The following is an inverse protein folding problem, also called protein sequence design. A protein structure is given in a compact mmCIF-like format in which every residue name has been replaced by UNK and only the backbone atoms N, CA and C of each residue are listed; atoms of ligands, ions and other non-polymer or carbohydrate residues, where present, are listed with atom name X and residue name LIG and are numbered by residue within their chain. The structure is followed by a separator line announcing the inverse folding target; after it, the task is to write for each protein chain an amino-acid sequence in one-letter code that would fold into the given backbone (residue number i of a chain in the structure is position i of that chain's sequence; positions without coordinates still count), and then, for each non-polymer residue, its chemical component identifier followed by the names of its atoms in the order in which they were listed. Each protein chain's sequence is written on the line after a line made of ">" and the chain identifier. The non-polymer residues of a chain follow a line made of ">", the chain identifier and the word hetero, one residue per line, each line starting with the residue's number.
data_IF_380209431467
#
_entry.id   IF_380209431467
#
_cell.length_a   1.000
_cell.length_b   1.000
_cell.length_c   1.000
_cell.angle_alpha   90.00
_cell.angle_beta   90.00
_cell.angle_gamma   90.00
#
_symmetry.space_group_name_H-M   'P 1'
#
loop_
_entity.id
_entity.type
_entity.pdbx_description
1 polymer ?
#
# COMPACT_ATOMS: atom_id res chain seq x y z
N UNK A 1 41.43 -6.63 53.57
CA UNK A 1 41.30 -7.32 52.45
C UNK A 1 39.73 -7.52 52.02
N UNK A 2 39.54 -7.73 50.70
CA UNK A 2 37.97 -8.03 49.87
C UNK A 2 36.36 -7.13 50.81
N UNK A 3 36.44 -5.98 49.87
CA UNK A 3 35.39 -5.83 49.36
C UNK A 3 35.43 -5.44 48.15
N UNK A 4 35.10 -5.69 47.12
CA UNK A 4 34.56 -5.38 45.63
C UNK A 4 34.16 -6.70 44.81
N UNK A 5 32.95 -7.08 45.11
CA UNK A 5 32.30 -8.14 44.11
C UNK A 5 30.79 -7.89 44.02
N UNK A 6 30.46 -6.41 43.65
CA UNK A 6 28.87 -6.62 43.86
C UNK A 6 28.09 -5.17 42.79
N UNK A 7 28.81 -4.66 41.76
CA UNK A 7 29.00 -3.73 40.46
C UNK A 7 28.44 -4.52 38.58
N UNK A 8 28.56 -5.53 38.95
CA UNK A 8 28.75 -5.94 37.56
C UNK A 8 27.66 -6.91 36.88
N UNK A 9 26.64 -6.34 37.75
CA UNK A 9 24.90 -7.47 37.50
C UNK A 9 24.06 -6.31 36.60
N UNK A 10 24.76 -4.82 36.58
CA UNK A 10 23.59 -4.18 35.86
C UNK A 10 23.71 -3.69 34.63
N UNK A 11 25.05 -3.90 34.37
CA UNK A 11 25.36 -4.10 32.88
C UNK A 11 24.58 -4.83 31.64
N UNK A 12 24.18 -5.86 32.20
CA UNK A 12 23.47 -6.96 31.16
C UNK A 12 22.04 -6.50 30.99
N UNK A 13 21.26 -5.57 31.66
CA UNK A 13 20.25 -4.82 30.87
C UNK A 13 20.34 -4.43 29.27
N UNK A 14 20.60 -5.24 28.97
CA UNK A 14 21.19 -4.64 27.50
C UNK A 14 19.88 -4.21 27.01
N UNK A 15 19.89 -2.88 26.31
CA UNK A 15 18.47 -2.79 25.32
C UNK A 15 17.56 -3.76 24.87
N UNK A 16 16.69 -4.09 25.43
CA UNK A 16 15.56 -5.46 24.24
C UNK A 16 15.44 -4.45 23.26
N UNK A 17 15.47 -4.52 22.29
CA UNK A 17 15.39 -3.91 21.05
C UNK A 17 13.54 -3.86 21.24
N UNK A 18 13.32 -3.10 21.19
CA UNK A 18 11.70 -2.74 21.08
C UNK A 18 11.13 -2.67 20.00
N UNK A 19 11.60 -3.64 19.24
CA UNK A 19 11.51 -4.33 17.55
C UNK A 19 9.78 -3.93 17.91
N UNK A 20 9.18 -2.73 17.51
CA UNK A 20 7.88 -2.23 17.87
C UNK A 20 7.39 -3.07 16.35
N UNK A 21 6.60 -3.96 16.10
CA UNK A 21 5.72 -4.66 15.50
C UNK A 21 5.72 -3.89 14.37
N UNK A 22 6.68 -3.84 13.06
CA UNK A 22 5.73 -2.55 11.96
C UNK A 22 4.78 -3.17 11.65
N UNK A 23 3.60 -2.67 12.02
CA UNK A 23 2.29 -2.85 11.38
C UNK A 23 2.04 -1.91 10.32
N UNK A 24 2.61 -2.04 9.05
CA UNK A 24 2.47 -1.66 7.68
C UNK A 24 0.60 -1.61 7.35
N UNK A 25 0.35 -0.13 7.24
CA UNK A 25 -0.62 0.14 7.14
C UNK A 25 -0.79 0.42 5.51
N UNK A 26 -1.65 -0.21 4.83
CA UNK A 26 -1.95 -0.12 3.18
C UNK A 26 -2.65 1.41 2.81
N UNK A 27 -1.95 1.73 2.56
CA UNK A 27 -2.64 3.23 1.80
C UNK A 27 -3.65 2.89 0.55
N UNK A 28 -4.26 3.60 -0.19
CA UNK A 28 -5.76 3.37 -1.18
C UNK A 28 -4.95 3.47 -2.65
N UNK A 29 -5.35 2.52 -3.29
CA UNK A 29 -4.64 2.34 -4.50
C UNK A 29 -5.29 3.83 -5.25
N UNK A 30 -4.12 4.20 -5.99
CA UNK A 30 -4.54 5.40 -6.97
C UNK A 30 -5.48 4.99 -7.78
N UNK A 31 -4.98 4.17 -8.72
CA UNK A 31 -5.47 3.29 -9.75
C UNK A 31 -7.02 2.90 -9.54
N UNK A 32 -7.97 2.31 -8.51
CA UNK A 32 -8.93 1.88 -7.63
C UNK A 32 -9.68 3.80 -7.73
N UNK A 33 -8.87 4.36 -6.81
CA UNK A 33 -9.38 6.10 -6.71
C UNK A 33 -9.90 6.43 -7.87
N UNK A 34 -9.12 6.05 -9.26
CA UNK A 34 -9.78 6.75 -10.58
C UNK A 34 -10.77 6.11 -11.05
N UNK A 35 -11.40 5.37 -10.28
CA UNK A 35 -12.65 4.88 -10.97
C UNK A 35 -13.84 4.42 -9.84
N UNK A 36 -13.08 5.50 -8.61
CA UNK A 36 -13.70 4.97 -7.32
C UNK A 36 -14.26 3.47 -7.01
N UNK A 37 -13.61 2.48 -7.33
CA UNK A 37 -13.52 1.44 -7.02
C UNK A 37 -12.66 1.01 -5.41
N UNK A 38 -13.72 -0.03 -4.78
CA UNK A 38 -13.85 -0.53 -4.03
C UNK A 38 -14.25 -2.14 -3.26
N UNK A 39 -13.38 -2.74 -2.85
CA UNK A 39 -13.58 -4.08 -2.96
C UNK A 39 -12.41 -5.02 -1.54
N UNK A 40 -12.57 -6.10 -1.65
CA UNK A 40 -11.75 -6.64 -0.80
C UNK A 40 -10.73 -7.85 -1.77
N UNK A 41 -9.15 -8.01 -1.25
CA UNK A 41 -8.68 -9.20 -1.49
C UNK A 41 -7.76 -9.48 -0.48
N UNK A 42 -7.59 -11.33 -1.02
CA UNK A 42 -7.37 -12.22 -0.13
C UNK A 42 -6.18 -12.56 -0.59
N UNK A 43 -4.93 -12.48 -0.04
CA UNK A 43 -3.50 -12.93 -0.34
C UNK A 43 -2.75 -13.63 0.89
N UNK A 44 -2.11 -14.53 0.13
CA UNK A 44 -0.89 -14.97 1.07
C UNK A 44 0.14 -14.61 0.46
N UNK A 45 1.12 -14.29 1.31
CA UNK A 45 2.40 -13.31 1.21
C UNK A 45 3.55 -14.47 1.98
N UNK A 46 4.23 -14.76 1.21
CA UNK A 46 5.80 -15.13 1.80
C UNK A 46 7.19 -14.30 1.58
N UNK A 47 6.93 -13.82 2.63
CA UNK A 47 7.76 -12.91 3.33
C UNK A 47 9.41 -12.82 3.12
N UNK A 48 9.68 -14.39 2.83
CA UNK A 48 11.35 -15.29 2.90
C UNK A 48 11.13 -15.06 0.78
N UNK A 49 10.35 -15.84 0.55
CA UNK A 49 10.50 -15.27 -1.17
C UNK A 49 10.54 -14.21 -1.88
N UNK A 50 9.62 -13.19 -1.36
CA UNK A 50 8.89 -11.98 -1.64
C UNK A 50 8.10 -12.58 -2.62
N UNK A 51 7.25 -13.16 -2.42
CA UNK A 51 5.86 -14.02 -3.59
C UNK A 51 4.71 -13.86 -2.67
N UNK A 52 3.79 -13.44 -3.37
CA UNK A 52 2.12 -13.23 -3.62
C UNK A 52 1.63 -14.00 -3.72
N UNK A 53 0.48 -14.99 -3.59
CA UNK A 53 -0.17 -15.56 -3.97
C UNK A 53 -1.44 -15.34 -3.85
N UNK A 54 -2.41 -15.02 -4.60
CA UNK A 54 -3.78 -14.50 -4.84
C UNK A 54 -4.79 -15.26 -4.89
N UNK A 55 -5.74 -15.34 -3.74
CA UNK A 55 -6.87 -16.29 -3.07
C UNK A 55 -7.85 -15.83 -4.07
N UNK A 56 -8.28 -14.41 -3.48
CA UNK A 56 -9.62 -13.52 -4.40
C UNK A 56 -8.91 -12.29 -4.65
N UNK A 57 -9.44 -11.62 -5.20
CA UNK A 57 -9.14 -10.65 -5.81
C UNK A 57 -10.32 -9.79 -6.41
N UNK A 58 -11.57 -8.81 -5.90
CA UNK A 58 -12.45 -8.45 -6.38
C UNK A 58 -12.44 -7.12 -7.31
N UNK A 59 -11.13 -6.58 -7.55
CA UNK A 59 -10.97 -5.81 -8.57
C UNK A 59 -10.00 -6.06 -10.07
N UNK A 60 -10.18 -7.18 -10.27
CA UNK A 60 -9.89 -7.56 -11.41
C UNK A 60 -7.94 -7.17 -11.68
N UNK A 61 -7.50 -7.75 -10.49
CA UNK A 61 -6.32 -7.41 -10.98
C UNK A 61 -5.43 -6.58 -10.07
N UNK A 62 -6.49 -5.21 -9.95
CA UNK A 62 -5.91 -3.50 -9.45
C UNK A 62 -5.10 -4.13 -7.65
N UNK A 63 -5.88 -4.71 -7.06
CA UNK A 63 -5.48 -4.95 -5.69
C UNK A 63 -4.44 -5.55 -5.74
N UNK A 64 -4.25 -6.93 -6.38
CA UNK A 64 -3.18 -7.56 -6.57
C UNK A 64 -2.04 -7.47 -6.96
N UNK A 65 -1.84 -6.12 -7.49
CA UNK A 65 -0.72 -5.33 -8.57
C UNK A 65 -0.23 -4.85 -7.63
N UNK A 66 -1.03 -3.59 -6.42
CA UNK A 66 -0.57 -3.08 -5.61
C UNK A 66 0.07 -3.33 -4.51
N UNK A 67 -0.21 -4.57 -3.87
CA UNK A 67 0.27 -5.31 -3.13
C UNK A 67 1.52 -5.51 -3.48
N UNK A 68 1.81 -6.37 -4.51
CA UNK A 68 3.06 -6.80 -5.15
C UNK A 68 3.84 -5.43 -5.25
N UNK A 69 3.31 -4.16 -5.27
CA UNK A 69 4.20 -2.69 -5.31
C UNK A 69 4.38 -2.49 -4.07
N UNK A 70 4.27 -2.92 -2.91
CA UNK A 70 3.89 -2.91 -1.60
C UNK A 70 4.87 -3.58 -0.48
N UNK A 71 5.30 -4.71 -1.55
CA UNK A 71 6.30 -5.95 -0.82
C UNK A 71 7.21 -5.38 0.40
N UNK A 72 7.97 -4.86 -0.26
CA UNK A 72 8.60 -4.90 0.16
C UNK A 72 8.86 -4.08 1.81
N UNK A 73 7.38 -3.15 1.94
CA UNK A 73 7.36 -2.48 3.12
C UNK A 73 5.86 -3.35 3.96
N UNK A 74 5.28 -4.01 3.28
CA UNK A 74 4.71 -5.32 4.15
C UNK A 74 5.30 -6.32 4.93
N UNK A 75 6.50 -6.43 3.92
CA UNK A 75 7.75 -7.63 4.59
C UNK A 75 8.96 -7.08 5.32
N UNK A 76 8.57 -5.68 5.67
CA UNK A 76 10.05 -5.02 6.46
C UNK A 76 10.14 -5.80 7.72
N UNK A 77 11.53 -5.64 7.89
CA UNK A 77 11.65 -6.68 8.88
C UNK A 77 10.56 -8.29 9.28
N UNK A 78 10.06 -8.98 8.37
CA UNK A 78 9.28 -9.79 8.46
C UNK A 78 9.89 -11.10 7.41
N UNK A 79 9.98 -12.38 7.88
CA UNK A 79 10.21 -14.00 7.02
C UNK A 79 9.12 -14.60 7.31
N UNK A 80 8.18 -14.41 7.51
CA UNK A 80 6.83 -15.39 8.09
C UNK A 80 5.99 -15.05 6.70
N UNK A 81 4.94 -16.00 6.63
CA UNK A 81 4.26 -16.34 5.90
C UNK A 81 2.70 -15.44 6.08
N UNK A 82 1.87 -14.60 5.65
CA UNK A 82 0.78 -13.47 6.04
C UNK A 82 -0.17 -14.25 5.07
N UNK A 83 -1.24 -14.47 5.93
CA UNK A 83 -2.30 -14.66 5.36
C UNK A 83 -3.48 -13.63 5.79
N UNK A 84 -3.45 -11.95 4.66
CA UNK A 84 -4.09 -11.29 4.90
C UNK A 84 -5.52 -10.87 3.87
N UNK A 85 -6.09 -10.30 4.71
CA UNK A 85 -7.49 -9.45 3.78
C UNK A 85 -7.89 -8.67 3.72
N UNK A 86 -7.42 -7.65 2.76
CA UNK A 86 -6.91 -6.11 3.02
C UNK A 86 -8.60 -5.42 2.22
N UNK A 87 -9.32 -4.92 2.99
CA UNK A 87 -10.68 -4.16 2.60
C UNK A 87 -10.24 -2.91 1.91
N UNK A 88 -10.58 -2.38 0.92
CA UNK A 88 -10.46 -0.83 0.29
C UNK A 88 -11.87 -0.39 0.61
N UNK A 89 -12.39 0.40 1.07
CA UNK A 89 -13.17 0.72 1.01
C UNK A 89 -13.76 1.79 -0.57
N UNK A 90 -15.02 2.02 -0.86
CA UNK A 90 -15.01 2.91 -2.23
C UNK A 90 -14.64 4.14 -1.64
N UNK A 91 -13.81 4.99 -2.42
CA UNK A 91 -13.76 6.71 -1.76
C UNK A 91 -15.00 7.26 -1.26
N UNK A 92 -14.53 7.98 -0.08
CA UNK A 92 -15.78 7.89 0.75
C UNK A 92 -14.99 9.34 0.82
N UNK A 93 -15.50 10.41 -0.57
CA UNK A 93 -15.38 12.16 -0.36
C UNK A 93 -14.02 12.40 -1.30
N UNK A 94 -14.00 13.86 -1.43
CA UNK A 94 -13.06 14.24 -2.75
C UNK A 94 -11.27 13.94 -2.71
N UNK A 95 -10.93 13.46 -1.37
CA UNK A 95 -9.76 13.25 -1.31
C UNK A 95 -9.31 11.94 -1.90
N UNK A 96 -10.62 10.68 -2.01
CA UNK A 96 -10.00 9.97 -2.38
C UNK A 96 -10.48 9.08 -3.79
N UNK A 97 -11.58 10.30 -4.47
CA UNK A 97 -11.92 10.29 -5.31
C UNK A 97 -11.66 11.14 -6.27
N UNK A 98 -10.75 10.80 -7.28
CA UNK A 98 -9.89 11.62 -8.23
C UNK A 98 -10.78 12.18 -9.26
N UNK A 99 -11.67 11.55 -9.63
CA UNK A 99 -13.16 11.79 -10.49
C UNK A 99 -13.85 13.39 -9.78
N UNK A 100 -13.97 13.03 -8.88
CA UNK A 100 -14.78 14.15 -8.25
C UNK A 100 -13.98 15.32 -7.79
N UNK A 101 -12.71 15.72 -8.13
CA UNK A 101 -11.86 16.39 -7.82
C UNK A 101 -11.10 16.73 -9.59
N UNK A 102 -11.26 15.92 -10.08
CA UNK A 102 -11.56 16.73 -11.72
C UNK A 102 -11.88 17.78 -12.11
N UNK A 103 -11.21 18.54 -12.68
CA UNK A 103 -11.67 19.86 -13.09
C UNK A 103 -12.52 19.21 -14.26
N UNK A 104 -13.87 19.99 -14.54
CA UNK A 104 -14.62 19.97 -15.39
C UNK A 104 -14.01 20.11 -16.62
N UNK A 105 -13.38 19.16 -18.03
CA UNK A 105 -13.09 19.38 -19.18
C UNK A 105 -13.82 19.44 -19.26
N UNK A 106 -14.12 20.78 -19.68
CA UNK A 106 -15.06 21.83 -21.08
C UNK A 106 -14.44 21.24 -22.02
N UNK A 107 -14.71 20.19 -23.32
CA UNK A 107 -14.13 20.13 -24.15
C UNK A 107 -13.75 20.90 -24.80
N UNK A 108 -12.72 21.80 -26.07
CA UNK A 108 -12.31 22.23 -26.08
C UNK A 108 -13.32 22.73 -27.63
N UNK A 109 -14.19 24.01 -26.98
CA UNK A 109 -15.52 24.21 -27.96
C UNK A 109 -15.17 23.79 -29.35
N UNK A 110 -15.97 22.86 -29.92
CA UNK A 110 -15.88 22.56 -31.57
C UNK A 110 -15.62 23.44 -32.67
N UNK A 111 -14.51 24.07 -32.63
CA UNK A 111 -14.58 25.35 -33.65
C UNK A 111 -15.14 25.23 -34.67
N UNK A 112 -16.60 24.92 -35.46
CA UNK A 112 -16.74 24.63 -36.59
C UNK A 112 -16.22 25.59 -37.89
N UNK A 113 -15.68 26.33 -37.60
CA UNK A 113 -15.17 27.35 -38.32
C UNK A 113 -13.54 27.06 -38.75
N UNK A 114 -12.84 26.14 -37.57
CA UNK A 114 -11.42 25.45 -37.21
C UNK A 114 -11.04 25.11 -38.78
N UNK A 115 -10.70 25.23 -39.68
CA UNK A 115 -9.39 24.25 -40.63
C UNK A 115 -9.08 23.51 -40.30
N UNK A 116 -8.95 22.02 -40.78
CA UNK A 116 -8.46 20.98 -39.96
C UNK A 116 -7.28 21.16 -40.57
N UNK A 117 -6.32 21.02 -39.30
CA UNK A 117 -4.98 21.22 -39.27
C UNK A 117 -4.72 20.08 -40.32
N UNK A 118 -4.38 20.06 -41.84
CA UNK A 118 -4.08 18.91 -42.46
C UNK A 118 -2.50 18.59 -42.07
N UNK A 119 -1.81 17.74 -41.95
CA UNK A 119 -0.69 17.22 -41.63
C UNK A 119 -1.05 16.24 -42.94
N UNK A 120 -0.83 16.21 -44.12
CA UNK A 120 -0.55 14.73 -45.02
C UNK A 120 0.87 14.58 -44.61
#
# INVERSE_FOLDING_TARGET
>A
MKRLFAVALLLAAGCANKDRDYAFKMDYPVDAARISLGGDIHVNIDCATREVNVISDSSNGIFSRYINKRLSNICYKKTDKLDVVYRFEPAKGVKQNMIATQYPRVPPVSNSDKLSDGNS
#
